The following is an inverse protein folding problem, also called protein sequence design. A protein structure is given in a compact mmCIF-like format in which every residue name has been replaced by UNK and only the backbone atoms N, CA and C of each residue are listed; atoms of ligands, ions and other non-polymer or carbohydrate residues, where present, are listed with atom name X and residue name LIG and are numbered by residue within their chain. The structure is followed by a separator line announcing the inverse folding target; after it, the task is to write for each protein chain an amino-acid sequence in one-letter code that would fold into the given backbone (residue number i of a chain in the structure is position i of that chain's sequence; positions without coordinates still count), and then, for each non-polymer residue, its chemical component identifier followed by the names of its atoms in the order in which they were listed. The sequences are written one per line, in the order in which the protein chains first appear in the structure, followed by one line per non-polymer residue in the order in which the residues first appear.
data_IF_087961421265
#
_entry.id   IF_087961421265
#
_cell.length_a   1.000
_cell.length_b   1.000
_cell.length_c   1.000
_cell.angle_alpha   90.00
_cell.angle_beta   90.00
_cell.angle_gamma   90.00
#
_symmetry.space_group_name_H-M   'P 1'
#
loop_
_entity.id
_entity.type
_entity.pdbx_description
1 polymer ?
#
# COMPACT_ATOMS: atom_id res chain seq x y z
N UNK A 1 51.11 -10.45 -7.88
CA UNK A 1 49.61 -9.72 -7.87
C UNK A 1 49.85 -8.36 -7.89
N UNK A 2 48.98 -8.12 -9.32
CA UNK A 2 49.22 -7.54 -10.65
C UNK A 2 48.63 -5.75 -9.87
N UNK A 3 49.76 -5.02 -9.79
CA UNK A 3 49.27 -3.73 -9.12
C UNK A 3 47.74 -2.97 -9.93
N UNK A 4 47.69 -3.19 -11.04
CA UNK A 4 46.91 -2.57 -11.71
C UNK A 4 45.41 -2.86 -11.52
N UNK A 5 45.27 -4.20 -10.98
CA UNK A 5 44.03 -5.20 -10.77
C UNK A 5 43.62 -4.63 -9.98
N UNK A 6 44.48 -4.59 -8.87
CA UNK A 6 44.03 -3.86 -7.22
C UNK A 6 43.76 -2.28 -7.13
N UNK A 7 44.57 -1.63 -8.25
CA UNK A 7 43.99 -0.20 -8.42
C UNK A 7 42.70 0.04 -8.74
N UNK A 8 42.57 -1.18 -10.09
CA UNK A 8 40.91 -0.98 -10.60
C UNK A 8 39.47 -1.33 -10.09
N UNK A 9 40.32 -2.33 -8.55
CA UNK A 9 39.27 -2.23 -7.51
C UNK A 9 38.99 -1.66 -6.57
N UNK A 10 40.41 -0.33 -6.19
CA UNK A 10 40.25 0.09 -5.51
C UNK A 10 40.04 1.90 -5.84
N UNK A 11 39.41 1.87 -7.14
CA UNK A 11 38.82 2.95 -7.47
C UNK A 11 37.50 3.24 -7.28
N UNK A 12 37.32 2.75 -5.81
CA UNK A 12 35.71 3.40 -5.49
C UNK A 12 34.97 4.01 -6.04
N UNK A 13 34.16 2.90 -6.74
CA UNK A 13 32.72 3.74 -7.12
C UNK A 13 32.53 4.64 -6.03
N UNK A 14 32.78 5.97 -6.69
CA UNK A 14 32.58 7.32 -5.95
C UNK A 14 30.69 7.30 -6.00
N UNK A 15 29.76 6.30 -4.59
CA UNK A 15 28.19 6.17 -4.70
C UNK A 15 28.09 7.68 -5.20
N UNK A 16 27.79 7.93 -5.68
CA UNK A 16 26.73 9.34 -6.54
C UNK A 16 25.50 9.69 -5.71
N UNK A 17 25.28 9.86 -4.57
CA UNK A 17 24.52 10.31 -3.73
C UNK A 17 23.66 11.47 -5.19
N UNK A 18 22.55 10.81 -5.70
CA UNK A 18 21.99 11.52 -5.74
C UNK A 18 20.33 12.28 -4.99
N UNK A 19 20.47 13.85 -5.82
CA UNK A 19 19.52 14.76 -4.95
C UNK A 19 18.76 13.70 -4.28
N UNK A 20 18.20 14.02 -2.71
CA UNK A 20 17.36 13.44 -2.04
C UNK A 20 15.34 13.90 -2.64
N UNK A 21 14.87 12.61 -2.91
CA UNK A 21 13.20 13.19 -3.67
C UNK A 21 12.77 13.58 -2.67
N UNK A 22 12.81 14.06 -1.04
CA UNK A 22 12.48 14.65 -0.45
C UNK A 22 12.67 15.85 -0.76
N UNK A 23 13.98 16.24 -0.68
CA UNK A 23 14.10 17.82 -1.03
C UNK A 23 13.35 18.04 -2.77
N UNK A 24 13.87 17.53 -3.75
CA UNK A 24 13.34 17.31 -5.02
C UNK A 24 11.53 17.77 -4.67
N UNK A 25 10.94 17.11 -3.81
CA UNK A 25 9.37 17.80 -3.44
C UNK A 25 9.55 19.04 -3.10
N UNK A 26 10.17 19.04 -2.09
CA UNK A 26 10.50 20.42 -0.95
C UNK A 26 10.46 21.40 -1.78
N UNK A 27 11.77 21.59 -2.77
CA UNK A 27 11.78 22.78 -3.64
C UNK A 27 10.42 23.12 -4.71
N UNK A 28 10.03 21.44 -5.27
CA UNK A 28 8.59 21.72 -5.95
C UNK A 28 7.46 22.24 -5.35
N UNK A 29 6.74 22.19 -4.13
CA UNK A 29 5.55 22.33 -3.70
C UNK A 29 5.86 22.88 -1.94
N UNK A 30 6.61 22.99 -2.02
CA UNK A 30 7.38 23.76 -0.71
C UNK A 30 7.56 23.40 0.33
N UNK A 31 8.37 23.69 1.32
CA UNK A 31 8.89 22.88 2.35
C UNK A 31 7.86 22.67 3.59
N UNK A 32 7.02 23.19 4.00
CA UNK A 32 5.46 23.20 4.91
C UNK A 32 4.72 22.20 4.04
N UNK A 33 4.52 21.87 2.87
CA UNK A 33 3.83 21.00 2.41
C UNK A 33 4.50 19.49 2.53
N UNK A 34 5.20 19.28 2.28
CA UNK A 34 6.14 18.42 2.06
C UNK A 34 6.83 17.53 3.49
N UNK A 35 6.99 18.68 4.57
CA UNK A 35 7.19 18.15 6.03
C UNK A 35 5.78 17.93 6.44
N UNK A 36 4.75 18.60 6.17
CA UNK A 36 3.51 18.15 6.95
C UNK A 36 3.02 16.98 6.15
N UNK A 37 3.29 16.64 4.62
CA UNK A 37 2.88 15.30 4.45
C UNK A 37 3.48 14.40 4.64
N UNK A 38 4.90 14.53 4.75
CA UNK A 38 5.68 13.21 5.63
C UNK A 38 5.09 13.12 7.35
N UNK A 39 5.08 13.98 7.77
CA UNK A 39 4.34 14.29 9.26
C UNK A 39 2.90 12.90 9.27
N UNK A 40 2.45 13.46 8.67
CA UNK A 40 0.82 12.55 8.35
C UNK A 40 1.31 10.95 8.10
N UNK A 41 1.97 11.01 7.42
CA UNK A 41 2.85 9.55 6.91
C UNK A 41 3.00 9.10 7.72
N UNK A 42 3.76 9.48 8.88
CA UNK A 42 4.21 8.57 10.35
C UNK A 42 2.91 8.12 10.99
N UNK A 43 2.66 9.20 10.71
CA UNK A 43 0.46 8.82 12.24
C UNK A 43 0.34 7.35 11.34
N UNK A 44 0.14 7.46 10.05
CA UNK A 44 -0.23 6.53 9.39
C UNK A 44 0.22 5.03 9.72
N UNK A 45 1.59 5.36 10.40
CA UNK A 45 2.66 4.06 10.63
C UNK A 45 1.76 3.02 11.44
N UNK A 46 1.12 3.51 12.60
CA UNK A 46 0.28 2.67 13.33
C UNK A 46 -1.27 1.87 13.01
N UNK A 47 -1.47 2.66 11.69
CA UNK A 47 -2.76 2.29 11.10
C UNK A 47 -2.38 1.03 10.39
N UNK A 48 -1.21 0.70 9.41
CA UNK A 48 -0.90 -0.27 8.87
C UNK A 48 -0.35 -1.35 9.63
N UNK A 49 0.24 -1.10 11.03
CA UNK A 49 0.55 -2.23 12.03
C UNK A 49 -0.68 -2.95 12.79
N UNK A 50 -2.06 -1.79 12.89
CA UNK A 50 -2.80 -2.87 13.12
C UNK A 50 -3.62 -3.14 12.07
N UNK A 51 -3.69 -2.14 10.89
CA UNK A 51 -4.43 -3.49 9.86
C UNK A 51 -3.58 -4.88 9.89
N UNK A 52 -2.18 -4.68 9.52
CA UNK A 52 -2.00 -5.88 9.77
C UNK A 52 -1.54 -7.27 10.56
N UNK A 53 -2.19 -6.69 11.92
CA UNK A 53 -1.68 -7.67 12.91
C UNK A 53 -3.16 -8.61 13.19
N UNK A 54 -4.30 -7.24 13.11
CA UNK A 54 -5.58 -7.25 13.21
C UNK A 54 -5.98 -8.17 11.95
N UNK A 55 -6.14 -7.63 10.74
CA UNK A 55 -7.20 -8.37 9.97
C UNK A 55 -6.57 -9.43 9.21
N UNK A 56 -5.07 -9.49 8.64
CA UNK A 56 -4.34 -9.84 8.03
C UNK A 56 -3.74 -11.15 8.63
N UNK A 57 -3.10 -11.18 9.85
CA UNK A 57 -2.61 -11.80 10.37
C UNK A 57 -3.72 -12.92 11.83
N UNK A 58 -4.41 -11.84 12.41
CA UNK A 58 -5.49 -12.60 13.91
C UNK A 58 -6.60 -12.76 12.60
N UNK A 59 -7.53 -12.25 12.03
CA UNK A 59 -8.81 -12.28 11.50
C UNK A 59 -9.02 -13.77 10.78
N UNK A 60 -7.90 -12.90 9.45
CA UNK A 60 -7.56 -13.76 8.03
C UNK A 60 -6.91 -15.05 8.35
N UNK A 61 -6.28 -15.29 8.50
CA UNK A 61 -4.66 -16.23 8.33
C UNK A 61 -5.05 -17.42 9.35
N UNK A 62 -5.25 -16.16 10.67
CA UNK A 62 -5.42 -17.50 12.03
C UNK A 62 -6.80 -17.63 12.52
N UNK A 63 -7.78 -16.98 12.14
CA UNK A 63 -9.18 -17.47 12.17
C UNK A 63 -10.51 -17.68 10.75
N UNK A 64 -9.97 -17.30 9.85
CA UNK A 64 -10.96 -17.39 9.08
C UNK A 64 -10.06 -19.04 8.28
N UNK A 65 -9.43 -18.57 7.83
CA UNK A 65 -8.62 -19.90 6.79
C UNK A 65 -8.34 -21.18 7.58
N UNK A 66 -8.08 -21.14 8.48
CA UNK A 66 -8.34 -23.00 9.08
C UNK A 66 -9.46 -23.37 9.04
N UNK A 67 -10.57 -22.51 9.61
CA UNK A 67 -12.08 -22.58 9.60
C UNK A 67 -13.14 -22.94 8.35
N UNK A 68 -12.71 -22.35 7.47
CA UNK A 68 -13.17 -22.02 6.19
C UNK A 68 -12.77 -22.71 5.36
N UNK A 69 -11.21 -23.21 5.33
CA UNK A 69 -10.64 -23.55 3.82
C UNK A 69 -9.93 -22.62 2.78
N UNK A 70 -10.24 -21.20 3.68
CA UNK A 70 -9.82 -20.04 2.39
C UNK A 70 -8.10 -20.19 1.83
N UNK A 71 -8.04 -19.17 0.56
CA UNK A 71 -6.94 -19.36 0.30
C UNK A 71 -5.88 -18.44 1.15
N UNK A 72 -4.82 -19.62 1.55
CA UNK A 72 -3.73 -19.10 2.45
C UNK A 72 -2.37 -17.61 1.34
N UNK A 73 -2.64 -16.48 1.44
CA UNK A 73 -2.18 -15.19 1.19
C UNK A 73 -0.75 -15.60 1.69
N UNK A 74 -0.07 -15.51 0.69
CA UNK A 74 1.95 -15.49 1.04
C UNK A 74 2.44 -14.20 1.12
N UNK A 75 2.35 -12.99 2.64
CA UNK A 75 2.99 -11.47 2.58
C UNK A 75 3.90 -11.06 2.18
N UNK A 76 4.80 -12.30 2.06
CA UNK A 76 6.15 -12.12 1.15
C UNK A 76 6.17 -11.65 -0.46
N UNK A 77 5.10 -11.95 -0.66
CA UNK A 77 4.64 -12.08 -1.82
C UNK A 77 3.86 -10.83 -2.64
N UNK A 78 3.81 -9.92 -1.20
CA UNK A 78 2.77 -8.50 -1.39
C UNK A 78 3.65 -7.73 -1.06
N UNK A 79 4.35 -7.69 0.15
CA UNK A 79 4.72 -6.76 0.75
C UNK A 79 6.40 -7.03 0.16
N UNK A 80 6.63 -5.90 -0.42
CA UNK A 80 8.49 -6.14 -0.94
C UNK A 80 8.97 -5.40 -0.20
N UNK A 81 10.07 -5.42 0.49
CA UNK A 81 10.76 -4.86 0.98
C UNK A 81 12.48 -4.85 0.31
N UNK A 82 12.85 -4.24 -0.75
CA UNK A 82 14.12 -4.45 -1.19
C UNK A 82 14.76 -3.41 -1.28
N UNK A 83 13.71 -2.04 -1.48
CA UNK A 83 14.44 -0.19 -2.27
C UNK A 83 15.70 0.32 -1.51
N UNK A 84 15.48 -0.21 -0.16
CA UNK A 84 16.69 0.24 0.61
C UNK A 84 18.29 -0.14 0.14
N UNK A 85 18.20 -1.33 -1.04
CA UNK A 85 19.21 -1.66 -1.79
C UNK A 85 19.32 -0.73 -2.99
N UNK A 86 18.78 0.27 -3.23
CA UNK A 86 18.94 1.07 -4.41
C UNK A 86 20.51 2.10 -4.40
N UNK A 87 21.42 2.39 -5.41
CA UNK A 87 22.60 2.79 -4.81
C UNK A 87 22.02 4.04 -5.06
N UNK A 88 22.78 5.50 -4.63
CA UNK A 88 22.48 6.50 -4.83
C UNK A 88 21.41 6.87 -3.94
N UNK A 89 20.82 6.22 -3.49
CA UNK A 89 19.79 7.16 -2.89
C UNK A 89 20.04 7.58 -0.93
N UNK A 90 19.69 8.06 -0.68
CA UNK A 90 19.88 9.14 1.03
C UNK A 90 19.22 8.06 1.92
N UNK A 91 19.59 8.08 3.15
CA UNK A 91 19.04 7.26 4.20
C UNK A 91 18.01 7.51 4.31
N UNK A 92 17.39 8.69 4.68
CA UNK A 92 15.83 9.45 4.87
C UNK A 92 15.09 8.86 3.51
N UNK A 93 15.24 8.75 2.20
CA UNK A 93 14.18 8.46 1.29
C UNK A 93 14.35 6.98 1.42
N UNK A 94 15.45 6.19 1.71
CA UNK A 94 15.50 5.00 1.73
C UNK A 94 14.42 4.19 3.10
N UNK A 95 14.36 5.03 4.10
CA UNK A 95 13.37 4.82 4.83
C UNK A 95 11.60 4.86 4.17
N UNK A 96 11.58 5.92 3.93
CA UNK A 96 10.16 6.02 3.52
C UNK A 96 9.80 5.28 2.24
N UNK A 97 10.43 4.86 1.56
CA UNK A 97 10.72 3.93 0.48
C UNK A 97 10.25 2.80 1.05
N UNK A 98 10.70 2.17 1.91
CA UNK A 98 10.32 0.92 2.49
C UNK A 98 9.35 0.51 3.30
N UNK A 99 8.81 2.35 3.68
CA UNK A 99 7.60 2.61 4.47
C UNK A 99 6.31 2.46 3.83
N UNK A 100 6.53 3.09 2.35
CA UNK A 100 6.12 3.10 1.42
C UNK A 100 5.34 1.35 0.27
N UNK A 101 7.05 0.62 0.68
CA UNK A 101 6.73 -0.62 0.18
C UNK A 101 5.55 -1.39 1.27
N UNK A 102 5.73 -1.32 1.67
CA UNK A 102 4.90 -1.88 3.57
C UNK A 102 3.12 -1.41 3.20
N UNK A 103 3.53 -0.38 3.36
CA UNK A 103 1.44 0.53 3.13
C UNK A 103 1.39 -0.31 2.02
N UNK A 104 1.86 -0.14 0.71
CA UNK A 104 0.96 -0.36 -0.11
C UNK A 104 0.97 -2.12 -0.50
N UNK A 105 1.88 -2.77 0.25
CA UNK A 105 1.95 -4.32 0.01
C UNK A 105 0.68 -4.68 1.17
N UNK A 106 0.39 -4.08 2.46
CA UNK A 106 -0.19 -4.42 3.59
C UNK A 106 -1.93 -3.90 2.62
N UNK A 107 -1.87 -2.73 2.14
CA UNK A 107 -3.08 -2.63 1.43
C UNK A 107 -3.61 -3.50 0.65
N UNK A 108 -2.66 -3.85 -0.55
CA UNK A 108 -2.95 -5.04 -1.43
C UNK A 108 -3.22 -6.43 -0.94
N UNK A 109 -2.23 -6.63 -0.12
CA UNK A 109 -3.15 -8.16 0.36
C UNK A 109 -4.65 -8.13 1.56
N UNK A 110 -4.73 -7.21 2.17
CA UNK A 110 -5.77 -6.58 2.44
C UNK A 110 -7.05 -7.17 1.64
N UNK A 111 -7.14 -5.98 0.58
CA UNK A 111 -7.98 -5.85 -0.65
C UNK A 111 -8.22 -7.66 -1.33
N UNK A 112 -7.26 -8.09 -1.56
CA UNK A 112 -7.27 -9.60 -2.04
C UNK A 112 -7.81 -10.41 -0.58
N UNK A 113 -7.35 -10.00 0.69
CA UNK A 113 -8.34 -11.35 1.04
C UNK A 113 -9.62 -10.92 1.70
N UNK A 114 -10.08 -9.76 1.22
CA UNK A 114 -11.80 -9.16 1.35
C UNK A 114 -12.18 -9.88 0.31
N UNK A 115 -11.36 -9.95 -1.25
CA UNK A 115 -12.00 -11.08 -2.27
C UNK A 115 -12.42 -12.95 -1.89
N UNK A 116 -11.19 -13.23 -1.42
CA UNK A 116 -11.50 -14.38 -0.81
C UNK A 116 -12.92 -14.76 0.02
N UNK A 117 -12.78 -13.90 1.26
CA UNK A 117 -13.93 -13.85 1.70
C UNK A 117 -15.24 -13.64 1.04
N UNK A 118 -15.19 -12.37 0.36
CA UNK A 118 -16.23 -12.38 -0.32
C UNK A 118 -16.99 -13.64 -1.11
N UNK A 119 -15.80 -14.31 -1.78
CA UNK A 119 -16.13 -15.82 -2.88
C UNK A 119 -16.31 -16.53 -1.94
N UNK A 120 -16.17 -16.78 -0.60
CA UNK A 120 -16.14 -17.79 -0.16
C UNK A 120 -18.19 -18.17 0.82
N UNK A 121 -18.11 -18.95 0.51
CA UNK A 121 -19.38 -19.26 1.48
C UNK A 121 -19.13 -19.51 2.79
N UNK A 122 -19.51 -18.77 3.88
CA UNK A 122 -19.38 -18.66 5.48
C UNK A 122 -20.56 -19.46 5.86
N UNK A 123 -21.59 -19.82 5.28
CA UNK A 123 -23.06 -20.36 5.43
C UNK A 123 -22.78 -21.40 6.19
N UNK A 124 -23.08 -22.03 7.21
CA UNK A 124 -22.52 -23.64 8.00
C UNK A 124 -23.57 -23.93 9.26
N UNK A 125 -24.09 -24.47 9.55
CA UNK A 125 -24.67 -25.29 10.64
C UNK A 125 -24.06 -25.60 11.87
N UNK A 126 -22.40 -25.76 11.54
CA UNK A 126 -21.30 -25.89 12.68
C UNK A 126 -21.72 -25.09 14.02
N UNK A 127 -21.84 -25.16 15.18
CA UNK A 127 -21.55 -23.87 15.88
C UNK A 127 -20.25 -23.10 15.98
N UNK A 128 -19.37 -24.11 16.35
CA UNK A 128 -17.79 -23.16 15.91
C UNK A 128 -18.05 -22.23 14.63
N UNK A 129 -18.09 -22.69 13.97
CA UNK A 129 -18.24 -21.73 12.41
C UNK A 129 -18.96 -20.47 12.21
N UNK A 130 -20.03 -20.48 13.15
CA UNK A 130 -20.96 -19.37 12.81
C UNK A 130 -20.30 -18.34 14.53
N UNK A 131 -19.62 -19.18 15.54
CA UNK A 131 -19.23 -18.30 16.38
C UNK A 131 -18.07 -17.96 15.90
N UNK A 132 -17.38 -18.24 14.61
CA UNK A 132 -16.00 -17.71 14.31
C UNK A 132 -16.30 -16.83 13.33
N UNK A 133 -17.36 -16.84 12.50
CA UNK A 133 -17.89 -15.98 11.51
C UNK A 133 -18.45 -14.94 12.34
N UNK A 134 -19.62 -14.86 13.42
CA UNK A 134 -19.74 -14.02 14.08
C UNK A 134 -19.02 -12.85 14.86
N UNK A 135 -17.61 -13.52 15.11
CA UNK A 135 -16.46 -12.93 15.79
C UNK A 135 -15.64 -12.02 14.66
N UNK A 136 -15.53 -12.84 13.84
CA UNK A 136 -15.16 -11.74 12.53
C UNK A 136 -15.75 -10.74 12.38
N UNK A 137 -17.14 -10.82 11.74
CA UNK A 137 -18.07 -9.58 11.44
C UNK A 137 -18.13 -8.56 12.77
N UNK A 138 -17.84 -9.05 14.04
CA UNK A 138 -17.60 -8.53 15.10
C UNK A 138 -16.40 -6.86 14.92
N UNK A 139 -15.58 -7.72 14.59
CA UNK A 139 -14.35 -7.61 14.43
C UNK A 139 -13.96 -6.57 13.55
N UNK A 140 -14.59 -7.03 12.42
CA UNK A 140 -14.36 -6.04 11.01
C UNK A 140 -15.17 -4.93 11.21
N UNK A 141 -16.64 -5.00 11.78
CA UNK A 141 -17.51 -3.71 12.31
C UNK A 141 -16.64 -2.76 13.41
N UNK A 142 -16.16 -3.04 14.13
CA UNK A 142 -14.89 -2.30 14.94
C UNK A 142 -13.94 -1.50 14.26
N UNK A 143 -13.37 -2.57 13.46
CA UNK A 143 -12.43 -1.69 12.62
C UNK A 143 -12.71 -1.11 11.56
N UNK A 144 -13.74 -0.99 11.15
CA UNK A 144 -14.49 -0.05 9.88
C UNK A 144 -14.75 0.72 10.70
N UNK A 145 -14.69 1.55 12.07
CA UNK A 145 -15.21 2.64 12.56
C UNK A 145 -13.73 3.00 13.29
N UNK A 146 -12.70 2.44 13.14
CA UNK A 146 -11.14 2.68 13.48
C UNK A 146 -10.48 3.40 12.12
N UNK A 147 -10.98 2.49 11.47
CA UNK A 147 -10.70 2.95 9.77
C UNK A 147 -11.02 4.29 9.25
N UNK A 148 -12.75 4.35 9.64
CA UNK A 148 -13.19 5.90 8.99
C UNK A 148 -12.50 6.93 9.81
N UNK A 149 -11.90 6.78 11.08
CA UNK A 149 -11.73 8.13 11.60
C UNK A 149 -9.92 8.10 11.04
N UNK A 150 -8.89 6.97 11.19
CA UNK A 150 -7.72 7.44 11.27
C UNK A 150 -7.57 7.71 9.85
N UNK A 151 -7.76 6.85 8.75
CA UNK A 151 -7.67 6.35 6.98
C UNK A 151 -8.52 7.71 6.65
N UNK A 152 -9.62 7.89 6.77
CA UNK A 152 -10.46 9.03 6.17
C UNK A 152 -10.36 10.42 6.52
N UNK A 153 -10.45 10.33 7.58
CA UNK A 153 -9.17 11.91 8.39
C UNK A 153 -8.37 12.77 8.13
N UNK A 154 -7.14 11.50 7.84
CA UNK A 154 -6.03 11.92 7.45
C UNK A 154 -6.04 11.82 6.21
N UNK A 155 -6.64 10.91 5.18
CA UNK A 155 -6.16 11.18 3.89
C UNK A 155 -6.72 12.51 3.53
N UNK A 156 -8.10 12.65 4.23
CA UNK A 156 -8.84 14.46 4.06
C UNK A 156 -7.51 15.33 3.98
N UNK A 157 -6.89 15.43 5.08
CA UNK A 157 -5.78 16.26 5.29
C UNK A 157 -4.60 15.77 4.52
N UNK A 158 -4.06 15.04 4.07
CA UNK A 158 -3.13 14.46 3.25
C UNK A 158 -3.55 15.11 1.20
N UNK A 159 -4.50 15.04 1.58
CA UNK A 159 -4.85 14.98 -0.05
C UNK A 159 -5.12 16.76 -0.42
N UNK A 160 -5.80 17.06 0.68
CA UNK A 160 -6.06 18.79 0.76
C UNK A 160 -4.61 19.05 0.53
N UNK A 161 -3.82 19.17 1.51
CA UNK A 161 -2.30 19.66 1.55
C UNK A 161 -1.51 19.38 0.06
N UNK A 162 -1.51 17.84 -0.36
CA UNK A 162 -0.45 17.45 -1.62
C UNK A 162 -1.76 17.27 -2.80
N UNK A 163 -2.51 17.92 -2.69
CA UNK A 163 -3.37 18.20 -3.90
C UNK A 163 -3.56 16.75 -4.98
N UNK A 164 -3.90 15.32 -3.94
CA UNK A 164 -4.35 13.89 -4.62
C UNK A 164 -5.78 13.84 -5.04
N UNK A 165 -5.94 13.67 -5.85
CA UNK A 165 -6.92 12.72 -6.05
C UNK A 165 -7.93 11.79 -5.26
N UNK A 166 -8.94 12.32 -5.27
CA UNK A 166 -9.90 11.76 -3.76
C UNK A 166 -10.65 10.53 -4.98
N UNK A 167 -10.25 9.07 -4.17
CA UNK A 167 -11.08 8.12 -4.80
C UNK A 167 -13.01 7.86 -4.37
N UNK A 168 -13.39 7.85 -5.46
CA UNK A 168 -14.83 7.84 -5.10
C UNK A 168 -15.28 6.82 -4.58
N UNK A 169 -15.86 6.95 -3.56
CA UNK A 169 -16.63 5.79 -2.69
C UNK A 169 -17.97 5.11 -3.46
N UNK A 170 -18.33 6.15 -3.73
CA UNK A 170 -19.64 5.79 -4.23
C UNK A 170 -19.72 4.96 -5.51
N UNK A 171 -19.08 5.59 -6.22
CA UNK A 171 -18.45 4.88 -7.69
C UNK A 171 -17.96 3.11 -7.50
N UNK A 172 -16.99 2.83 -6.14
CA UNK A 172 -16.19 1.80 -5.93
C UNK A 172 -17.90 0.81 -5.26
N UNK A 173 -18.60 1.12 -4.57
CA UNK A 173 -19.89 0.84 -3.78
C UNK A 173 -21.20 0.22 -4.81
N UNK A 174 -21.07 0.98 -6.08
CA UNK A 174 -21.36 0.97 -6.81
C UNK A 174 -21.13 -0.10 -8.25
N UNK A 175 -20.10 0.12 -8.34
CA UNK A 175 -19.37 -1.42 -9.04
C UNK A 175 -19.71 -2.80 -8.21
N UNK A 176 -19.32 -2.58 -6.79
CA UNK A 176 -19.32 -3.67 -6.04
C UNK A 176 -21.03 -4.29 -6.17
N UNK A 177 -21.89 -3.50 -5.96
CA UNK A 177 -23.20 -3.69 -6.16
C UNK A 177 -23.51 -4.49 -7.68
N UNK A 178 -23.07 -3.84 -8.44
CA UNK A 178 -23.18 -4.12 -10.18
C UNK A 178 -22.85 -5.61 -10.26
N UNK A 179 -22.24 -5.97 -9.62
CA UNK A 179 -21.07 -7.46 -10.19
C UNK A 179 -21.93 -8.20 -9.11
N UNK A 180 -22.96 -7.95 -8.28
CA UNK A 180 -23.41 -8.69 -7.36
C UNK A 180 -22.16 -9.19 -5.98
N UNK A 181 -21.19 -8.56 -5.86
CA UNK A 181 -20.30 -8.47 -4.83
C UNK A 181 -20.23 -9.23 -3.27
N UNK A 182 -19.55 -10.28 -2.93
CA UNK A 182 -20.60 -11.13 -1.17
C UNK A 182 -21.99 -11.31 -1.25
N UNK A 183 -22.26 -11.92 -2.62
CA UNK A 183 -23.79 -12.15 -3.06
C UNK A 183 -23.81 -13.41 -2.39
N UNK A 184 -22.91 -14.17 -2.02
CA UNK A 184 -23.36 -15.43 -1.53
C UNK A 184 -23.84 -15.43 0.19
N UNK A 185 -23.02 -14.01 0.83
CA UNK A 185 -23.62 -14.13 2.18
C UNK A 185 -25.02 -13.22 2.70
N UNK A 186 -25.31 -13.43 3.41
CA UNK A 186 -26.00 -12.93 4.26
C UNK A 186 -26.37 -11.09 4.00
N UNK A 187 -27.60 -10.15 4.23
CA UNK A 187 -27.16 -9.46 4.05
C UNK A 187 -26.46 -7.94 5.26
N UNK A 188 -26.46 -8.31 6.26
CA UNK A 188 -25.63 -7.71 7.49
C UNK A 188 -24.00 -7.77 7.06
N UNK A 189 -23.70 -9.35 6.80
CA UNK A 189 -22.16 -9.51 6.32
C UNK A 189 -21.95 -9.31 4.78
N UNK A 190 -22.51 -9.63 4.28
CA UNK A 190 -22.59 -8.68 2.39
C UNK A 190 -22.12 -7.39 2.91
N UNK A 191 -23.01 -6.51 3.34
CA UNK A 191 -22.89 -5.32 3.57
C UNK A 191 -21.64 -4.56 4.14
N UNK A 192 -21.24 -5.22 5.52
CA UNK A 192 -20.20 -5.06 6.15
C UNK A 192 -19.09 -5.19 5.19
N UNK A 193 -19.00 -6.64 4.18
CA UNK A 193 -17.85 -7.13 3.30
C UNK A 193 -17.64 -5.93 2.43
N UNK A 194 -19.04 -4.96 2.03
CA UNK A 194 -18.91 -4.18 0.71
C UNK A 194 -18.33 -3.16 1.42
N UNK A 195 -18.48 -2.49 2.25
CA UNK A 195 -18.38 -1.45 3.02
C UNK A 195 -16.67 -1.36 3.30
N UNK A 196 -15.85 -2.53 3.90
CA UNK A 196 -14.66 -2.98 3.85
C UNK A 196 -14.01 -2.70 2.94
N UNK A 197 -14.93 -3.49 1.60
CA UNK A 197 -14.27 -3.51 0.13
C UNK A 197 -13.75 -2.16 -0.21
N UNK A 198 -14.80 -1.14 0.25
CA UNK A 198 -14.74 0.48 -0.69
C UNK A 198 -13.38 0.87 0.36
N UNK A 199 -13.31 0.60 1.54
CA UNK A 199 -11.88 1.06 2.41
C UNK A 199 -10.97 0.56 1.45
N UNK A 200 -10.87 -0.63 1.99
CA UNK A 200 -9.77 -1.36 1.17
C UNK A 200 -9.19 -0.60 -0.17
N UNK A 201 -10.10 -0.48 -1.08
CA UNK A 201 -9.86 -0.21 -2.34
C UNK A 201 -9.75 1.18 -2.45
N UNK A 202 -10.31 1.95 -1.85
CA UNK A 202 -9.88 3.49 -1.82
C UNK A 202 -8.52 3.42 -1.42
N UNK A 203 -7.93 2.83 -0.06
CA UNK A 203 -6.32 2.89 0.31
C UNK A 203 -5.61 2.81 -0.39
N UNK A 204 -5.67 1.67 -1.34
CA UNK A 204 -5.03 0.96 -2.43
C UNK A 204 -4.68 2.48 -3.61
N UNK A 205 -5.76 2.88 -3.78
CA UNK A 205 -6.02 3.95 -4.61
C UNK A 205 -5.36 5.25 -4.31
N UNK A 206 -5.47 5.21 -3.01
CA UNK A 206 -4.87 6.50 -2.49
C UNK A 206 -3.55 6.16 -2.07
N UNK A 207 -2.93 5.21 -1.87
CA UNK A 207 -1.34 4.63 -1.50
C UNK A 207 -0.58 5.20 -3.60
N UNK A 208 -1.36 4.49 -4.57
CA UNK A 208 -0.93 4.41 -5.33
C UNK A 208 -0.57 5.49 -6.21
N UNK A 209 -0.80 6.45 -5.96
CA UNK A 209 -1.01 8.17 -5.85
C UNK A 209 0.91 8.52 -5.36
N UNK A 210 0.79 8.03 -4.10
CA UNK A 210 1.73 8.31 -2.79
C UNK A 210 2.89 7.84 -3.25
N UNK A 211 2.71 6.16 -3.78
CA UNK A 211 3.96 5.62 -4.14
C UNK A 211 4.38 6.25 -5.57
N UNK A 212 3.48 6.32 -6.29
CA UNK A 212 4.04 7.21 -8.03
C UNK A 212 4.36 8.43 -7.80
N UNK A 213 4.45 9.28 -6.78
CA UNK A 213 4.81 10.62 -6.90
C UNK A 213 6.17 10.64 -5.61
N UNK A 214 6.17 9.21 -4.64
CA UNK A 214 7.35 9.21 -3.86
C UNK A 214 8.46 8.19 -4.32
N UNK A 215 8.40 7.20 -4.90
CA UNK A 215 8.86 5.94 -4.84
C UNK A 215 8.75 4.59 -6.14
N UNK A 216 8.69 5.77 -7.30
CA UNK A 216 8.27 4.76 -8.63
C UNK A 216 9.47 4.50 -9.07
N UNK A 217 10.26 3.37 -8.69
CA UNK A 217 11.00 2.52 -9.01
C UNK A 217 10.39 1.43 -8.63
N UNK A 218 10.88 0.13 -9.75
CA UNK A 218 10.41 -1.24 -9.58
C UNK A 218 11.25 -2.02 -8.47
N UNK A 219 10.38 -3.16 -8.15
CA UNK A 219 11.29 -4.01 -6.90
C UNK A 219 11.58 -4.92 -7.85
N UNK A 220 12.75 -5.79 -7.39
CA UNK A 220 13.83 -6.67 -7.86
C UNK A 220 12.62 -7.81 -7.68
N UNK A 221 12.67 -8.31 -9.27
CA UNK A 221 11.83 -9.58 -9.83
C UNK A 221 12.22 -10.72 -8.66
N UNK A 222 10.94 -11.11 -8.53
CA UNK A 222 11.51 -12.47 -7.38
C UNK A 222 10.39 -13.10 -7.92
N UNK A 223 10.38 -14.36 -7.54
CA UNK A 223 8.94 -15.59 -8.19
C UNK A 223 8.16 -15.73 -7.35
N UNK A 224 6.89 -15.24 -7.47
CA UNK A 224 5.77 -14.94 -7.06
C UNK A 224 4.97 -13.70 -6.29
N UNK A 225 5.61 -12.53 -7.35
CA UNK A 225 5.49 -11.43 -6.30
C UNK A 225 4.80 -10.36 -7.12
N UNK A 226 3.43 -10.08 -6.22
CA UNK A 226 2.33 -9.43 -6.82
C UNK A 226 2.17 -7.88 -6.88
N UNK A 227 2.29 -7.83 -7.97
CA UNK A 227 2.34 -6.04 -8.07
C UNK A 227 0.93 -5.35 -8.51
N UNK A 228 1.11 -4.07 -8.22
CA UNK A 228 -0.37 -3.32 -8.60
C UNK A 228 -0.05 -2.76 -10.13
N UNK A 229 -1.18 -2.94 -10.77
CA UNK A 229 -1.34 -2.20 -12.32
C UNK A 229 -0.20 -0.87 -12.61
N UNK A 230 -0.48 -0.21 -11.50
CA UNK A 230 0.62 0.93 -12.01
C UNK A 230 1.95 1.13 -11.75
N UNK A 231 2.79 -0.30 -11.06
CA UNK A 231 3.94 -0.35 -11.65
C UNK A 231 4.31 -0.76 -12.33
N UNK A 232 3.72 -0.68 -13.69
CA UNK A 232 4.09 -0.86 -15.24
C UNK A 232 4.70 0.60 -15.69
N UNK A 233 4.08 1.70 -14.97
CA UNK A 233 5.06 2.60 -15.01
C UNK A 233 5.77 3.86 -14.11
N UNK A 234 6.49 2.51 -13.66
CA UNK A 234 7.50 2.70 -12.90
C UNK A 234 9.05 2.34 -13.39
N UNK A 235 9.89 3.20 -13.01
CA UNK A 235 11.54 3.18 -13.51
C UNK A 235 12.34 1.86 -13.23
N UNK A 236 13.19 1.13 -14.03
CA UNK A 236 14.00 0.59 -13.38
C UNK A 236 14.83 0.85 -12.00
N UNK A 237 16.00 0.15 -11.07
CA UNK A 237 16.16 0.87 -10.40
C UNK A 237 17.53 1.97 -10.52
N UNK A 238 17.50 0.91 -11.52
CA UNK A 238 19.46 1.79 -11.98
C UNK A 238 18.88 3.17 -12.89
N UNK A 239 17.55 3.35 -12.62
CA UNK A 239 16.97 5.36 -12.90
C UNK A 239 16.86 5.95 -11.97
N UNK A 240 17.32 5.83 -10.98
CA UNK A 240 17.31 6.76 -9.48
C UNK A 240 17.17 8.37 -10.38
N UNK A 241 18.05 9.05 -11.07
CA UNK A 241 18.18 10.25 -11.16
C UNK A 241 17.10 10.84 -11.97
N UNK A 242 16.99 9.95 -13.10
CA UNK A 242 15.81 10.28 -13.95
C UNK A 242 14.41 10.40 -13.18
N UNK A 243 14.11 9.63 -12.28
CA UNK A 243 12.91 9.42 -11.25
C UNK A 243 13.26 10.65 -9.77
N UNK A 244 14.23 11.13 -9.85
CA UNK A 244 14.06 12.23 -8.94
C UNK A 244 14.20 13.77 -10.11
N UNK A 245 14.68 13.31 -11.13
CA UNK A 245 14.23 15.00 -12.10
C UNK A 245 12.65 14.95 -12.15
N UNK A 246 11.93 13.55 -12.83
CA UNK A 246 10.62 13.54 -12.80
C UNK A 246 10.01 14.06 -11.84
N UNK A 247 10.09 13.71 -10.55
CA UNK A 247 9.60 13.87 -9.19
C UNK A 247 9.72 15.64 -9.19
N UNK A 248 10.80 15.94 -9.21
CA UNK A 248 11.55 17.44 -9.41
C UNK A 248 10.52 18.22 -9.86
N UNK A 249 9.92 17.75 -11.10
CA UNK A 249 9.43 18.97 -12.44
C UNK A 249 7.63 18.56 -11.75
N UNK A 250 7.23 17.21 -12.74
CA UNK A 250 5.78 16.89 -12.64
C UNK A 250 5.24 16.23 -11.33
N UNK A 251 6.27 15.66 -10.44
CA UNK A 251 5.75 15.36 -9.21
C UNK A 251 5.29 14.02 -9.22
N UNK A 252 5.16 13.07 -9.99
CA UNK A 252 4.21 11.59 -10.25
C UNK A 252 4.63 11.40 -11.43
N UNK A 253 4.83 9.63 -11.85
CA UNK A 253 4.59 8.78 -12.60
C UNK A 253 3.30 8.57 -13.27
N UNK A 254 2.18 8.81 -12.30
CA UNK A 254 0.85 8.39 -12.55
C UNK A 254 0.04 9.30 -13.30
N UNK A 255 -1.19 9.05 -14.23
CA UNK A 255 -1.69 9.55 -14.83
C UNK A 255 -2.07 10.68 -13.73
N UNK A 256 -2.69 10.86 -13.05
CA UNK A 256 -3.35 11.39 -12.25
C UNK A 256 -2.57 12.46 -11.38
N UNK A 257 -2.15 13.26 -12.30
CA UNK A 257 -1.40 14.58 -11.96
C UNK A 257 -1.88 15.17 -10.52
N UNK A 258 -0.84 15.31 -9.91
CA UNK A 258 -1.33 17.08 -8.75
C UNK A 258 -2.15 17.75 -9.10
N UNK A 259 -3.20 18.36 -8.32
CA UNK A 259 -4.01 19.72 -8.95
C UNK A 259 -3.32 20.86 -8.91
N UNK A 260 -1.87 21.08 -8.67
CA UNK A 260 -1.30 22.17 -8.10
C UNK A 260 0.08 22.55 -9.39
#
# INVERSE_FOLDING_TARGET
MDPVAEAAQSAKKKKFIVKSIFIAHAERIGWIRTLFGGFLQYVSVLEFIFLHLTTIIVLYKWILTPFFKLRKLRIRDFILLDRHKIEGMCFFDKINCEFCGYANGTARIWNEEIDEVAAADLRTRNPVKILVAGVYTLCLLSFLVFTFIFSKILYLFISLFLGMHRASTKEIMKGLKDRDYAGRHGAVLRFIIRVTKVYASSLALNLEQIESSWCPLKHSEREGNVYSEHHDNFYPQDKLAEVVEVLGTVGTVSDKKPKY
#
